data_IF_474015076891
#
_entry.id   IF_474015076891
#
_cell.length_a   1.000
_cell.length_b   1.000
_cell.length_c   1.000
_cell.angle_alpha   90.00
_cell.angle_beta   90.00
_cell.angle_gamma   90.00
#
_symmetry.space_group_name_H-M   'P 1'
#
loop_
_entity.id
_entity.type
_entity.pdbx_description
1 polymer ?
#
# COMPACT_ATOMS: atom_id res chain seq x y z
N UNK A 1 5.44 11.09 -14.10
CA UNK A 1 4.35 10.06 -12.91
C UNK A 1 4.37 8.82 -13.90
N UNK A 2 4.95 7.61 -14.11
CA UNK A 2 4.84 7.16 -15.29
C UNK A 2 3.24 6.11 -14.39
N UNK A 3 2.62 6.21 -13.91
CA UNK A 3 1.29 5.79 -13.78
C UNK A 3 0.05 6.88 -14.11
N UNK A 4 0.41 7.89 -14.56
CA UNK A 4 -0.29 9.18 -14.85
C UNK A 4 -1.60 8.68 -16.04
N UNK A 5 -0.63 8.27 -16.86
CA UNK A 5 -1.08 7.84 -18.10
C UNK A 5 -2.28 6.40 -18.13
N UNK A 6 -1.85 6.05 -17.16
CA UNK A 6 -2.91 4.89 -16.94
C UNK A 6 -4.11 5.23 -15.57
N UNK A 7 -4.32 6.61 -15.11
CA UNK A 7 -5.92 6.89 -14.83
C UNK A 7 -6.15 7.97 -15.31
N UNK A 8 -5.90 8.10 -16.62
CA UNK A 8 -6.60 9.41 -17.65
C UNK A 8 -6.83 10.31 -16.96
N UNK A 9 -8.36 10.84 -16.52
CA UNK A 9 -8.96 11.96 -16.42
C UNK A 9 -8.74 12.09 -14.66
N UNK A 10 -8.65 10.78 -13.99
CA UNK A 10 -8.09 10.73 -12.63
C UNK A 10 -6.82 10.47 -12.48
N UNK A 11 -6.28 11.25 -12.89
CA UNK A 11 -4.74 11.42 -12.66
C UNK A 11 -3.95 11.30 -11.18
N UNK A 12 -4.85 12.18 -10.37
CA UNK A 12 -4.70 12.31 -8.68
C UNK A 12 -4.61 11.55 -8.06
N UNK A 13 -5.44 10.38 -8.23
CA UNK A 13 -5.47 9.03 -7.85
C UNK A 13 -4.03 8.56 -7.53
N UNK A 14 -3.10 8.96 -8.65
CA UNK A 14 -1.78 8.10 -8.39
C UNK A 14 -0.91 8.73 -7.78
N UNK A 15 -1.29 9.77 -6.41
CA UNK A 15 -0.79 10.24 -4.94
C UNK A 15 -1.19 9.38 -4.49
N UNK A 16 -2.22 8.40 -3.96
CA UNK A 16 -2.89 7.62 -3.33
C UNK A 16 -1.61 6.53 -2.95
N UNK A 17 -1.12 6.09 -4.28
CA UNK A 17 -0.07 4.97 -4.65
C UNK A 17 1.50 5.31 -4.20
N UNK A 18 1.51 6.46 -3.85
CA UNK A 18 2.49 7.12 -3.64
C UNK A 18 2.75 7.74 -2.43
N UNK A 19 1.49 7.83 -2.13
CA UNK A 19 1.54 8.43 -0.22
C UNK A 19 1.24 6.82 0.46
N UNK A 20 0.80 5.63 0.10
CA UNK A 20 0.81 4.29 1.08
C UNK A 20 2.27 3.78 0.46
N UNK A 21 3.17 3.96 -0.46
CA UNK A 21 4.26 3.54 -0.68
C UNK A 21 5.18 4.31 -0.09
N UNK A 22 5.45 5.81 -0.13
CA UNK A 22 6.47 6.88 0.19
C UNK A 22 6.20 6.41 2.07
N UNK A 23 4.58 7.25 2.47
CA UNK A 23 4.37 7.32 3.89
C UNK A 23 4.36 6.18 4.53
N UNK A 24 3.29 5.11 3.81
CA UNK A 24 3.12 3.96 4.54
C UNK A 24 4.02 2.52 5.16
N UNK A 25 4.54 2.30 3.70
CA UNK A 25 5.95 1.37 3.62
C UNK A 25 6.98 2.04 3.92
N UNK A 26 7.35 3.54 3.87
CA UNK A 26 8.44 4.63 4.69
C UNK A 26 8.61 4.44 5.90
N UNK A 27 7.45 4.53 6.61
CA UNK A 27 7.04 4.85 7.98
C UNK A 27 7.35 3.27 8.90
N UNK A 28 6.74 2.48 8.26
CA UNK A 28 6.59 1.00 8.59
C UNK A 28 7.78 0.24 9.33
N UNK A 29 8.71 0.70 8.76
CA UNK A 29 10.21 0.08 9.54
C UNK A 29 10.29 1.41 10.85
N UNK A 30 10.80 2.55 10.83
CA UNK A 30 10.96 2.99 11.60
C UNK A 30 9.71 2.88 12.84
N UNK A 31 8.44 2.98 12.88
CA UNK A 31 7.75 2.59 13.26
C UNK A 31 7.74 1.35 14.20
N UNK A 32 8.13 0.34 13.63
CA UNK A 32 8.56 -1.00 13.59
C UNK A 32 9.65 -1.27 14.44
N UNK A 33 10.77 -0.39 14.25
CA UNK A 33 11.97 -0.56 15.29
C UNK A 33 11.59 0.04 16.10
N UNK A 34 10.90 1.64 16.94
CA UNK A 34 10.56 2.20 17.82
C UNK A 34 9.13 1.80 18.53
N UNK A 35 8.43 0.96 17.94
CA UNK A 35 7.10 0.75 18.20
C UNK A 35 7.05 -1.06 18.54
N UNK A 36 7.66 -1.45 17.40
CA UNK A 36 7.62 -3.22 17.32
C UNK A 36 7.22 -4.12 19.12
N UNK A 37 6.34 -4.24 19.15
CA UNK A 37 6.81 -5.17 20.14
C UNK A 37 6.14 -6.52 20.06
N UNK A 38 5.37 -6.87 18.54
CA UNK A 38 5.27 -8.37 17.91
C UNK A 38 5.97 -8.44 16.86
N UNK A 39 7.33 -8.81 16.97
CA UNK A 39 8.02 -9.30 15.87
C UNK A 39 7.46 -10.47 15.25
N UNK A 40 7.06 -10.56 14.20
CA UNK A 40 7.34 -11.74 13.04
C UNK A 40 8.64 -12.11 12.17
N UNK A 41 8.87 -13.28 11.97
CA UNK A 41 10.41 -13.52 10.97
C UNK A 41 9.33 -13.70 9.88
N UNK A 42 9.49 -12.95 8.30
CA UNK A 42 9.25 -12.62 7.43
C UNK A 42 10.81 -13.50 7.07
N UNK A 43 10.79 -14.53 5.60
CA UNK A 43 12.07 -14.88 5.06
C UNK A 43 11.74 -13.79 3.70
N UNK A 44 12.58 -13.69 2.80
CA UNK A 44 13.01 -12.94 1.91
C UNK A 44 12.59 -14.37 0.47
N UNK A 45 11.62 -14.05 -0.44
CA UNK A 45 11.65 -14.84 -1.27
C UNK A 45 13.56 -15.07 -2.04
N UNK A 46 13.92 -15.94 -1.82
CA UNK A 46 15.25 -16.29 -2.97
C UNK A 46 16.42 -15.76 -1.80
N UNK A 47 16.13 -15.27 -0.34
CA UNK A 47 17.15 -15.24 0.46
C UNK A 47 17.39 -15.32 1.90
N UNK A 48 18.17 -16.33 2.23
CA UNK A 48 18.67 -17.07 3.31
C UNK A 48 18.90 -16.08 4.79
N UNK A 49 18.06 -14.51 4.23
CA UNK A 49 18.54 -13.74 5.62
C UNK A 49 16.89 -13.85 6.42
N UNK A 50 16.53 -14.03 7.53
CA UNK A 50 15.60 -13.54 8.14
C UNK A 50 15.55 -12.58 8.18
N UNK A 51 14.03 -11.52 8.03
CA UNK A 51 13.78 -10.32 8.39
C UNK A 51 13.16 -9.97 9.14
N UNK A 52 13.07 -9.01 10.81
CA UNK A 52 11.98 -9.16 11.86
C UNK A 52 11.09 -8.09 11.47
N UNK A 53 9.68 -8.36 10.68
CA UNK A 53 9.30 -7.29 10.59
C UNK A 53 8.01 -7.38 11.95
N UNK A 54 7.12 -6.22 11.83
CA UNK A 54 6.23 -5.52 12.93
C UNK A 54 4.82 -5.73 13.25
N UNK A 55 3.86 -6.11 13.66
CA UNK A 55 2.81 -5.90 13.44
C UNK A 55 2.47 -4.40 13.25
N UNK A 56 2.97 -3.90 13.80
CA UNK A 56 3.15 -2.36 14.26
C UNK A 56 3.10 -1.46 12.57
N UNK A 57 4.41 -2.24 12.00
CA UNK A 57 4.91 -1.75 10.46
C UNK A 57 3.47 -1.76 9.80
N UNK A 58 3.21 -3.00 9.42
CA UNK A 58 2.17 -3.35 9.21
C UNK A 58 0.74 -2.72 9.17
N UNK A 59 0.45 -2.54 10.20
CA UNK A 59 -0.90 -1.76 11.01
C UNK A 59 -0.55 -0.15 10.23
N UNK A 60 0.69 0.54 9.92
CA UNK A 60 0.84 1.38 9.09
C UNK A 60 0.48 1.79 7.67
N UNK A 61 1.16 0.46 7.26
CA UNK A 61 0.95 0.68 5.77
C UNK A 61 -0.91 0.11 6.06
N UNK A 62 -1.66 -0.30 6.82
CA UNK A 62 -2.95 -0.37 6.94
C UNK A 62 -3.81 1.03 6.82
N UNK A 63 -3.32 1.26 8.02
CA UNK A 63 -3.68 3.06 8.34
C UNK A 63 -3.92 4.13 6.96
N UNK A 64 -2.59 3.81 6.57
CA UNK A 64 -1.70 4.71 5.32
C UNK A 64 -3.48 4.54 4.26
N UNK A 65 -3.37 3.11 3.98
CA UNK A 65 -4.41 2.59 2.82
C UNK A 65 -5.70 2.63 3.04
N UNK A 66 -6.49 3.31 4.52
CA UNK A 66 -7.82 3.61 4.91
C UNK A 66 -7.77 5.04 4.68
N UNK A 67 -7.00 5.70 5.23
CA UNK A 67 -6.96 7.04 5.24
C UNK A 67 -6.56 8.12 4.20
N UNK A 68 -5.70 7.57 3.32
CA UNK A 68 -5.66 8.36 1.64
C UNK A 68 -6.47 7.98 1.15
N UNK A 69 -7.70 6.94 1.07
CA UNK A 69 -8.47 6.61 -0.39
C UNK A 69 -9.54 7.59 0.23
N UNK A 70 -9.50 7.86 1.54
CA UNK A 70 -10.98 8.67 2.32
C UNK A 70 -10.24 10.39 2.32
N UNK A 71 -9.35 10.80 2.21
CA UNK A 71 -8.64 11.93 2.09
C UNK A 71 -9.23 12.19 0.54
N UNK A 72 -8.91 11.49 -0.19
CA UNK A 72 -8.96 11.78 -1.62
C UNK A 72 -10.57 11.33 -2.50
N UNK A 73 -11.66 11.04 -1.32
CA UNK A 73 -12.95 11.18 -1.98
C UNK A 73 -13.44 11.68 -3.11
N UNK A 74 -13.23 13.16 -3.43
CA UNK A 74 -13.68 13.91 -4.04
C UNK A 74 -12.72 13.42 -5.20
N UNK A 75 -12.13 12.79 -5.83
CA UNK A 75 -11.12 12.74 -6.86
C UNK A 75 -11.80 10.87 -7.32
N UNK A 76 -12.61 10.50 -6.80
CA UNK A 76 -13.26 9.29 -6.99
C UNK A 76 -14.94 9.43 -7.64
N UNK A 77 -14.87 9.09 -8.89
CA UNK A 77 -16.58 9.11 -9.23
C UNK A 77 -17.48 8.84 -8.69
N UNK A 78 -17.62 7.85 -7.59
CA UNK A 78 -18.40 7.17 -6.91
C UNK A 78 -18.01 6.90 -5.71
N UNK A 79 -19.30 6.86 -4.73
CA UNK A 79 -19.08 6.60 -3.13
C UNK A 79 -18.24 5.26 -3.26
N UNK A 80 -18.88 4.23 -3.97
CA UNK A 80 -18.70 2.98 -3.74
C UNK A 80 -17.33 2.52 -4.29
N UNK A 81 -16.61 3.00 -5.29
CA UNK A 81 -15.14 3.07 -5.47
C UNK A 81 -14.35 3.57 -4.32
N UNK A 82 -14.61 4.53 -3.54
CA UNK A 82 -14.26 5.15 -2.03
C UNK A 82 -13.82 3.98 -1.44
N UNK A 83 -15.36 3.52 -1.06
CA UNK A 83 -15.64 2.22 0.19
C UNK A 83 -14.89 0.79 -0.37
N UNK A 84 -14.77 0.64 -1.60
CA UNK A 84 -13.86 -0.72 -2.09
C UNK A 84 -12.76 -0.46 -2.13
N UNK A 85 -12.08 0.68 -2.84
CA UNK A 85 -10.69 0.91 -2.21
C UNK A 85 -10.15 0.81 -0.89
N UNK A 86 -11.46 1.60 0.35
CA UNK A 86 -10.66 1.54 1.51
C UNK A 86 -10.71 0.11 1.70
N UNK A 87 -11.52 -0.70 1.94
CA UNK A 87 -12.10 -2.42 2.21
C UNK A 87 -10.78 -3.11 1.49
N UNK A 88 -10.09 -3.40 -0.50
CA UNK A 88 -9.10 -4.23 -0.75
C UNK A 88 -7.87 -3.40 -0.86
N UNK A 89 -7.60 -2.17 -0.92
CA UNK A 89 -6.08 -1.87 -0.61
C UNK A 89 -5.39 -1.92 0.32
N UNK A 90 -6.16 -1.58 2.14
CA UNK A 90 -4.90 -2.00 3.01
C UNK A 90 -4.78 -3.14 2.80
N UNK A 91 -5.88 -4.23 3.30
CA UNK A 91 -5.33 -5.76 3.16
C UNK A 91 -4.60 -6.19 2.78
N UNK A 92 -4.00 -6.32 1.23
CA UNK A 92 -4.06 -6.46 -0.02
C UNK A 92 -2.30 -5.87 -0.11
N UNK A 93 -2.18 -4.36 0.56
CA UNK A 93 -1.20 -3.52 1.04
C UNK A 93 -0.22 -4.54 1.98
N UNK A 94 -0.66 -4.96 3.14
CA UNK A 94 -0.55 -5.16 3.99
C UNK A 94 0.20 -6.52 4.11
N UNK A 95 -0.47 -7.30 3.24
CA UNK A 95 0.37 -8.59 3.11
C UNK A 95 0.98 -8.90 1.70
N UNK A 96 1.27 -7.73 1.03
CA UNK A 96 1.95 -7.59 0.00
C UNK A 96 3.57 -7.18 0.67
N UNK A 97 3.42 -6.00 1.61
CA UNK A 97 4.25 -5.76 2.64
C UNK A 97 5.32 -7.07 3.14
N UNK A 98 3.91 -7.92 3.56
CA UNK A 98 4.69 -8.83 4.58
C UNK A 98 4.84 -10.39 3.80
N UNK A 99 4.89 -10.17 2.43
CA UNK A 99 5.34 -11.11 1.49
C UNK A 99 6.78 -11.21 0.28
N UNK A 100 6.99 -9.45 0.13
CA UNK A 100 7.54 -8.74 -0.75
C UNK A 100 9.07 -8.86 -0.08
N UNK A 101 10.06 -9.32 -1.10
CA UNK A 101 11.28 -9.40 -1.09
C UNK A 101 11.49 -7.96 -0.84
N UNK A 102 13.06 -7.86 0.67
CA UNK A 102 13.39 -6.75 0.91
C UNK A 102 13.84 -5.67 0.25
N UNK A 103 14.45 -5.90 -1.36
CA UNK A 103 15.08 -5.07 -1.94
C UNK A 103 13.79 -5.03 -3.11
N UNK A 104 12.98 -5.31 -3.26
CA UNK A 104 11.70 -5.26 -4.35
C UNK A 104 9.97 -4.37 -3.64
N UNK A 105 10.22 -4.21 -2.10
CA UNK A 105 8.88 -4.03 -1.65
C UNK A 105 8.28 -2.62 -2.22
N UNK A 106 8.91 -1.80 -2.84
CA UNK A 106 8.42 -0.39 -3.26
C UNK A 106 8.02 -0.74 -4.20
N UNK A 107 9.01 -1.03 -5.36
CA UNK A 107 8.17 -1.40 -6.71
C UNK A 107 6.67 -2.40 -6.89
N UNK A 108 7.02 -3.55 -5.99
CA UNK A 108 5.65 -4.32 -6.00
C UNK A 108 4.78 -3.33 -5.00
N UNK A 109 4.94 -2.95 -4.31
CA UNK A 109 3.76 -2.43 -3.27
C UNK A 109 3.06 -1.22 -4.41
N UNK A 110 3.98 -0.73 -5.39
CA UNK A 110 3.57 0.51 -6.56
C UNK A 110 3.01 -0.46 -7.20
N UNK A 111 3.00 -1.08 -7.97
CA UNK A 111 2.48 -2.24 -9.12
C UNK A 111 1.09 -2.81 -8.32
N UNK A 112 1.17 -3.17 -7.79
CA UNK A 112 -0.04 -3.78 -6.67
C UNK A 112 -1.28 -2.78 -6.66
N UNK A 113 -0.64 -2.10 -5.67
CA UNK A 113 -1.51 -0.39 -5.43
C UNK A 113 -1.94 0.05 -7.18
N UNK A 114 -1.35 0.33 -7.97
CA UNK A 114 -1.76 0.91 -9.24
C UNK A 114 -2.49 -0.30 -10.09
N UNK A 115 -2.66 -1.56 -10.09
CA UNK A 115 -3.60 -2.42 -10.60
C UNK A 115 -4.70 -2.34 -9.89
N UNK A 116 -4.80 -2.64 -8.45
CA UNK A 116 -6.23 -2.88 -7.83
C UNK A 116 -7.02 -1.04 -7.84
N UNK A 117 -5.98 0.15 -7.72
CA UNK A 117 -7.17 1.44 -7.96
C UNK A 117 -7.37 1.31 -9.39
N UNK A 118 -6.20 0.92 -10.34
CA UNK A 118 -7.06 1.02 -11.84
C UNK A 118 -8.27 0.12 -12.13
N UNK A 119 -8.21 -1.34 -11.80
CA UNK A 119 -9.16 -2.41 -11.61
C UNK A 119 -10.59 -1.64 -11.33
N UNK A 120 -10.53 -0.91 -9.80
CA UNK A 120 -11.45 -0.64 -8.93
C UNK A 120 -12.12 0.96 -9.80
N UNK A 121 -11.31 1.71 -10.62
CA UNK A 121 -11.89 3.02 -11.53
C UNK A 121 -12.61 2.46 -12.94
N UNK A 122 -11.88 1.76 -13.08
CA UNK A 122 -12.39 1.08 -14.30
C UNK A 122 -13.75 0.57 -14.17
N UNK A 123 -14.01 -0.73 -13.06
CA UNK A 123 -14.87 -1.52 -13.48
C UNK A 123 -16.10 -1.53 -12.35
N UNK A 124 -15.76 -0.41 -11.34
CA UNK A 124 -16.68 -0.52 -10.43
C UNK A 124 -17.16 1.50 -10.65
#
# INVERSE_FOLDING_TARGET
MFFKWLFAENGDLVYIIVFITGIGDGLAEPVGIMWGKHKYKTTACFASRAYTRSWEGSACVFLSGMIFPALQYADFDNFTQVLVSMLVLPPTMAYAEAIAPHTMDTPVLMIGCGIILWFICTFI
#
